data_IF_184531331996
#
_entry.id   IF_184531331996
#
_cell.length_a   1.000
_cell.length_b   1.000
_cell.length_c   1.000
_cell.angle_alpha   90.00
_cell.angle_beta   90.00
_cell.angle_gamma   90.00
#
_symmetry.space_group_name_H-M   'P 1'
#
loop_
_entity.id
_entity.type
_entity.pdbx_description
1 polymer ?
#
# COMPACT_ATOMS: atom_id res chain seq x y z
N UNK A 1 66.45 3.87 40.67
CA UNK A 1 68.01 3.70 40.37
C UNK A 1 68.21 2.37 39.86
N UNK A 2 68.51 2.57 38.59
CA UNK A 2 69.60 2.21 37.88
C UNK A 2 69.95 0.53 37.73
N UNK A 3 70.17 -0.17 36.84
CA UNK A 3 70.25 0.10 35.41
C UNK A 3 71.18 -1.33 34.68
N UNK A 4 70.63 -1.44 33.51
CA UNK A 4 71.38 -2.04 32.20
C UNK A 4 71.98 -3.64 32.55
N UNK A 5 71.88 -4.81 31.51
CA UNK A 5 71.95 -4.78 30.58
C UNK A 5 72.09 -6.32 29.75
N UNK A 6 72.19 -6.30 28.61
CA UNK A 6 72.71 -7.54 27.77
C UNK A 6 71.19 -8.65 27.24
N UNK A 7 70.53 -8.50 26.48
CA UNK A 7 71.62 -8.61 24.88
C UNK A 7 71.48 -10.08 24.62
N UNK A 8 70.92 -10.74 23.66
CA UNK A 8 71.94 -11.30 22.55
C UNK A 8 70.49 -11.66 21.45
N UNK A 9 70.99 -11.40 20.47
CA UNK A 9 70.62 -11.94 19.36
C UNK A 9 70.96 -12.91 18.32
N UNK A 10 69.98 -13.60 18.12
CA UNK A 10 70.10 -14.99 17.25
C UNK A 10 68.72 -15.42 16.78
N UNK A 11 68.12 -14.61 15.53
CA UNK A 11 68.23 -15.29 13.81
C UNK A 11 67.88 -16.61 14.25
N UNK A 12 66.68 -16.74 13.79
CA UNK A 12 65.87 -17.72 13.41
C UNK A 12 64.08 -17.49 12.87
N UNK A 13 64.41 -17.91 11.26
CA UNK A 13 63.85 -17.08 10.24
C UNK A 13 62.40 -18.74 10.17
N UNK A 14 60.83 -18.01 9.88
CA UNK A 14 60.07 -18.81 9.11
C UNK A 14 59.54 -19.64 10.16
N UNK A 15 58.63 -19.48 10.94
CA UNK A 15 56.95 -19.95 10.10
C UNK A 15 55.58 -19.26 10.58
N UNK A 16 55.24 -17.80 10.51
CA UNK A 16 53.70 -17.47 10.68
C UNK A 16 52.85 -18.29 9.61
N UNK A 17 52.04 -19.55 10.24
CA UNK A 17 51.01 -19.75 9.02
C UNK A 17 50.13 -18.80 9.16
N UNK A 18 49.86 -18.20 8.39
CA UNK A 18 48.81 -16.70 8.10
C UNK A 18 47.26 -18.13 7.47
N UNK A 19 46.70 -19.02 8.18
CA UNK A 19 45.73 -19.03 7.85
C UNK A 19 44.53 -17.67 7.54
N UNK A 20 44.79 -17.68 5.83
CA UNK A 20 44.05 -16.70 5.25
C UNK A 20 42.40 -17.55 5.12
N UNK A 21 41.71 -17.13 6.18
CA UNK A 21 40.27 -16.86 6.30
C UNK A 21 39.90 -16.49 4.88
N UNK A 22 39.89 -17.26 3.92
CA UNK A 22 38.84 -16.63 2.56
C UNK A 22 37.73 -16.51 3.28
N UNK A 23 37.14 -15.14 3.79
CA UNK A 23 35.71 -14.63 3.57
C UNK A 23 35.23 -14.50 2.48
N UNK A 24 34.94 -15.96 2.30
CA UNK A 24 33.45 -16.13 1.12
C UNK A 24 32.78 -14.62 1.43
N UNK A 25 32.80 -13.99 0.28
CA UNK A 25 32.02 -12.42 0.34
C UNK A 25 30.42 -12.97 0.40
N UNK A 26 30.34 -13.03 1.09
CA UNK A 26 28.54 -13.20 1.00
C UNK A 26 27.92 -12.68 0.34
N UNK A 27 26.89 -12.60 -0.12
CA UNK A 27 26.52 -12.36 -1.88
C UNK A 27 25.01 -11.67 -1.06
N UNK A 28 25.43 -10.13 -1.10
CA UNK A 28 24.16 -8.94 -0.58
C UNK A 28 22.80 -9.80 -1.16
N UNK A 29 21.57 -9.54 0.11
CA UNK A 29 20.44 -10.06 -0.33
C UNK A 29 20.01 -9.06 -1.88
N UNK A 30 19.22 -10.11 -2.29
CA UNK A 30 18.63 -9.05 -3.76
C UNK A 30 17.36 -8.85 -2.88
N UNK A 31 17.22 -7.26 -3.86
CA UNK A 31 16.80 -6.22 -3.50
C UNK A 31 15.66 -6.28 -4.81
N UNK A 32 14.05 -6.31 -4.21
CA UNK A 32 12.91 -6.63 -4.67
C UNK A 32 11.89 -5.49 -4.40
N UNK A 33 11.48 -4.84 -5.42
CA UNK A 33 10.50 -3.64 -5.72
C UNK A 33 9.69 -4.55 -6.40
N UNK A 34 8.39 -4.45 -5.91
CA UNK A 34 6.92 -5.25 -6.07
C UNK A 34 6.11 -4.26 -6.02
N UNK A 35 5.39 -4.23 -7.50
CA UNK A 35 4.31 -3.96 -8.08
C UNK A 35 3.08 -4.59 -8.32
N UNK A 36 2.03 -4.05 -8.94
CA UNK A 36 0.39 -4.58 -8.79
C UNK A 36 1.19 -5.60 -10.50
N UNK A 37 1.51 -6.84 -10.16
CA UNK A 37 1.51 -7.44 -11.74
C UNK A 37 3.19 -7.56 -12.20
N UNK A 38 4.04 -7.06 -11.83
CA UNK A 38 5.22 -7.54 -11.83
C UNK A 38 6.00 -6.87 -10.59
N UNK A 39 7.74 -7.26 -10.52
CA UNK A 39 8.60 -7.14 -9.56
C UNK A 39 9.99 -6.69 -10.52
N UNK A 40 10.55 -5.72 -10.17
CA UNK A 40 11.86 -4.96 -10.32
C UNK A 40 12.65 -6.01 -9.28
N UNK A 41 13.79 -6.92 -9.77
CA UNK A 41 14.59 -7.30 -9.21
C UNK A 41 16.08 -6.87 -9.08
N UNK A 42 16.66 -6.79 -8.17
CA UNK A 42 18.13 -6.04 -8.23
C UNK A 42 18.99 -7.53 -7.68
N UNK A 43 19.97 -8.21 -8.04
CA UNK A 43 20.75 -9.14 -7.48
C UNK A 43 21.97 -8.47 -7.87
N UNK A 44 22.76 -8.91 -6.27
CA UNK A 44 24.08 -8.37 -6.18
C UNK A 44 24.79 -9.47 -6.73
N UNK A 45 25.91 -9.64 -7.48
CA UNK A 45 27.16 -10.67 -7.35
C UNK A 45 28.00 -10.32 -7.25
N UNK A 46 29.23 -10.99 -6.05
CA UNK A 46 30.50 -10.68 -5.95
C UNK A 46 31.28 -10.60 -6.52
N UNK A 47 32.30 -9.71 -6.12
CA UNK A 47 33.94 -9.34 -7.12
C UNK A 47 34.17 -10.90 -7.11
N UNK A 48 34.69 -11.40 -8.85
CA UNK A 48 35.49 -12.77 -8.68
C UNK A 48 36.79 -12.26 -8.73
N UNK A 49 37.51 -10.89 -9.00
CA UNK A 49 39.10 -10.89 -8.74
C UNK A 49 38.88 -9.53 -9.64
N UNK A 50 40.56 -9.28 -10.00
CA UNK A 50 41.22 -8.36 -11.14
C UNK A 50 40.88 -7.89 -11.86
N UNK A 51 40.08 -8.84 -13.04
CA UNK A 51 39.89 -9.01 -14.16
C UNK A 51 38.84 -8.34 -14.89
N UNK A 52 39.15 -7.48 -16.13
CA UNK A 52 38.03 -6.85 -16.90
C UNK A 52 37.48 -8.34 -17.49
N UNK A 53 36.07 -7.86 -17.85
CA UNK A 53 34.94 -9.21 -18.10
C UNK A 53 33.91 -8.57 -19.31
N UNK A 54 34.45 -9.27 -20.39
CA UNK A 54 33.77 -8.75 -21.67
C UNK A 54 32.12 -9.82 -22.03
N UNK A 55 32.13 -10.86 -21.11
CA UNK A 55 31.22 -11.70 -21.15
C UNK A 55 30.55 -12.38 -19.74
N UNK A 56 29.30 -12.48 -19.51
CA UNK A 56 28.65 -12.75 -18.43
C UNK A 56 27.96 -13.79 -18.25
N UNK A 57 27.61 -14.88 -17.88
CA UNK A 57 27.37 -16.23 -17.92
C UNK A 57 26.35 -16.26 -16.65
N UNK A 58 25.05 -15.70 -16.95
CA UNK A 58 24.01 -16.14 -16.17
C UNK A 58 23.20 -17.53 -15.81
N UNK A 59 23.57 -18.31 -14.79
CA UNK A 59 23.20 -19.43 -14.42
C UNK A 59 21.45 -19.36 -14.03
N UNK A 60 20.88 -20.53 -14.60
CA UNK A 60 19.47 -20.46 -14.57
C UNK A 60 18.58 -18.60 -13.87
N UNK A 61 18.37 -18.84 -14.95
CA UNK A 61 17.66 -16.73 -15.12
C UNK A 61 15.79 -17.26 -15.30
N UNK A 62 15.49 -16.55 -14.10
CA UNK A 62 14.09 -16.28 -13.76
C UNK A 62 12.75 -16.66 -15.22
N UNK A 63 12.22 -17.46 -15.22
CA UNK A 63 11.36 -17.72 -15.50
C UNK A 63 10.03 -17.40 -15.38
N UNK A 64 8.70 -16.27 -16.20
CA UNK A 64 9.01 -15.57 -17.13
C UNK A 64 10.02 -14.67 -16.90
N UNK A 65 11.01 -13.86 -17.85
CA UNK A 65 11.87 -12.90 -17.51
C UNK A 65 11.50 -11.78 -18.89
N UNK A 66 11.15 -10.69 -17.99
CA UNK A 66 11.54 -9.72 -19.77
C UNK A 66 12.79 -8.88 -20.26
N UNK A 67 13.12 -9.65 -21.10
CA UNK A 67 14.71 -9.56 -21.03
C UNK A 67 15.21 -7.84 -22.08
N UNK A 68 13.97 -7.63 -22.37
CA UNK A 68 14.35 -5.96 -22.86
C UNK A 68 14.52 -4.64 -21.65
N UNK A 69 13.95 -5.33 -20.41
CA UNK A 69 14.08 -4.01 -18.89
C UNK A 69 15.38 -4.82 -18.68
N UNK A 70 16.41 -6.09 -18.92
CA UNK A 70 17.86 -6.19 -18.33
C UNK A 70 19.10 -5.22 -18.58
N UNK A 71 19.27 -4.84 -17.16
CA UNK A 71 20.18 -3.60 -17.26
C UNK A 71 21.57 -4.21 -15.89
N UNK A 72 22.85 -4.56 -16.41
CA UNK A 72 23.90 -4.63 -15.77
C UNK A 72 24.16 -3.56 -14.94
N UNK A 73 24.31 -3.20 -14.07
CA UNK A 73 25.14 -2.08 -13.49
C UNK A 73 26.24 -2.17 -12.90
N UNK A 74 26.97 -1.32 -12.90
CA UNK A 74 28.60 -1.13 -12.12
C UNK A 74 28.54 -0.34 -11.29
N UNK A 75 28.29 -0.83 -9.76
CA UNK A 75 27.98 0.45 -8.48
C UNK A 75 27.03 1.26 -8.95
N UNK A 76 27.23 2.49 -9.70
CA UNK A 76 26.20 3.29 -9.90
C UNK A 76 26.06 3.61 -11.29
N UNK A 77 26.15 2.99 -12.52
CA UNK A 77 26.01 3.64 -13.72
C UNK A 77 25.30 1.79 -14.49
N UNK A 78 24.67 2.24 -15.39
CA UNK A 78 24.23 1.14 -16.00
C UNK A 78 25.34 0.93 -17.28
N UNK A 79 25.70 -0.27 -17.77
CA UNK A 79 26.48 -0.77 -18.85
C UNK A 79 26.34 -1.40 -19.94
N UNK A 80 26.29 -0.80 -21.22
CA UNK A 80 26.09 -1.29 -22.18
C UNK A 80 26.23 -3.39 -22.93
N UNK A 81 25.30 -3.13 -23.15
CA UNK A 81 24.87 -4.96 -23.21
C UNK A 81 25.23 -4.70 -24.77
N UNK A 82 25.82 -4.66 -25.45
CA UNK A 82 25.80 -5.68 -26.75
C UNK A 82 24.85 -7.13 -27.45
N UNK A 83 24.92 -8.27 -27.00
CA UNK A 83 24.14 -8.89 -27.54
C UNK A 83 23.66 -9.69 -26.22
N UNK A 84 22.63 -10.38 -26.20
CA UNK A 84 22.47 -11.56 -25.22
C UNK A 84 21.58 -12.83 -25.77
N UNK A 85 22.20 -14.03 -25.71
CA UNK A 85 21.39 -15.55 -26.17
C UNK A 85 21.29 -16.56 -25.17
N UNK A 86 20.76 -17.17 -25.75
CA UNK A 86 20.21 -18.25 -24.53
C UNK A 86 21.25 -19.25 -25.00
N UNK A 87 22.30 -20.08 -23.83
CA UNK A 87 23.16 -21.57 -24.53
C UNK A 87 22.15 -22.22 -23.94
N UNK A 88 21.90 -23.22 -25.03
CA UNK A 88 21.24 -24.64 -25.00
C UNK A 88 21.68 -25.39 -23.79
N UNK A 89 21.18 -25.86 -23.14
CA UNK A 89 21.50 -26.57 -21.81
C UNK A 89 22.13 -27.98 -22.69
N UNK A 90 23.27 -27.75 -22.42
CA UNK A 90 24.12 -29.11 -22.93
C UNK A 90 23.64 -30.56 -22.25
N UNK A 91 22.31 -30.71 -22.67
CA UNK A 91 22.17 -32.65 -22.67
C UNK A 91 23.42 -33.16 -23.02
N UNK A 92 24.27 -33.52 -22.13
CA UNK A 92 24.58 -34.41 -22.61
C UNK A 92 24.13 -35.50 -23.74
N UNK A 93 25.17 -35.05 -24.89
CA UNK A 93 24.42 -36.07 -26.29
C UNK A 93 24.37 -37.48 -25.40
N UNK A 94 23.19 -37.69 -25.69
CA UNK A 94 22.89 -39.48 -25.43
C UNK A 94 23.42 -40.17 -25.66
N UNK A 95 24.79 -40.77 -26.04
CA UNK A 95 25.38 -41.90 -26.62
C UNK A 95 24.53 -43.20 -25.84
N UNK A 96 23.91 -43.29 -27.30
CA UNK A 96 22.88 -44.68 -27.40
C UNK A 96 23.80 -45.42 -26.99
N UNK A 97 24.18 -46.19 -26.26
CA UNK A 97 24.58 -47.75 -26.09
C UNK A 97 23.33 -48.77 -26.51
N UNK A 98 24.32 -49.48 -27.37
CA UNK A 98 22.74 -50.59 -27.75
C UNK A 98 22.97 -52.18 -26.93
N UNK A 99 21.83 -51.65 -25.84
CA UNK A 99 21.97 -52.41 -25.05
C UNK A 99 20.06 -52.67 -24.68
N UNK A 100 20.11 -53.85 -24.57
CA UNK A 100 18.50 -54.62 -24.50
C UNK A 100 17.78 -53.80 -23.26
N UNK A 101 16.63 -53.42 -23.35
CA UNK A 101 15.47 -52.53 -22.67
C UNK A 101 15.61 -53.29 -22.06
N UNK A 102 15.59 -52.77 -20.57
CA UNK A 102 15.38 -53.33 -18.86
C UNK A 102 14.77 -52.92 -18.03
N UNK A 103 13.14 -53.35 -17.86
CA UNK A 103 12.64 -52.80 -17.41
C UNK A 103 12.67 -52.59 -15.56
N UNK A 104 12.81 -51.35 -14.96
CA UNK A 104 13.37 -51.88 -13.49
C UNK A 104 12.42 -50.32 -13.01
N UNK A 105 11.57 -51.28 -12.01
CA UNK A 105 10.48 -50.45 -11.04
C UNK A 105 11.08 -49.94 -9.53
N UNK A 106 12.06 -49.09 -9.80
CA UNK A 106 12.17 -47.80 -9.15
C UNK A 106 12.22 -46.58 -9.69
N UNK A 107 11.54 -45.28 -9.01
CA UNK A 107 11.50 -44.35 -9.36
C UNK A 107 13.06 -43.47 -9.19
N UNK A 108 13.72 -43.33 -10.78
CA UNK A 108 14.76 -42.48 -10.63
C UNK A 108 14.15 -41.52 -10.00
N UNK A 109 15.16 -40.80 -9.26
CA UNK A 109 15.19 -39.30 -8.79
C UNK A 109 14.93 -38.15 -9.73
N UNK A 110 14.25 -37.54 -10.03
CA UNK A 110 14.16 -36.64 -10.73
C UNK A 110 15.41 -35.93 -11.18
N UNK A 111 15.65 -35.91 -12.67
CA UNK A 111 17.24 -35.02 -13.17
C UNK A 111 16.44 -33.78 -12.82
N UNK A 112 17.39 -33.17 -12.04
CA UNK A 112 17.81 -31.82 -12.09
C UNK A 112 16.79 -31.13 -13.71
N UNK A 113 16.09 -29.83 -13.56
CA UNK A 113 15.94 -29.23 -14.94
C UNK A 113 17.29 -28.90 -15.48
N UNK A 114 17.37 -28.84 -16.80
CA UNK A 114 18.50 -28.30 -18.00
C UNK A 114 18.24 -26.96 -17.67
N UNK A 115 19.43 -26.41 -16.71
CA UNK A 115 19.54 -24.90 -16.24
C UNK A 115 19.77 -24.10 -17.57
N UNK A 116 18.78 -23.14 -17.59
CA UNK A 116 18.65 -22.56 -18.55
C UNK A 116 20.02 -21.89 -18.53
N UNK A 117 21.34 -21.27 -19.63
CA UNK A 117 22.11 -20.13 -19.27
C UNK A 117 21.55 -19.18 -20.17
N UNK A 118 22.01 -17.74 -19.90
CA UNK A 118 21.80 -16.42 -20.88
C UNK A 118 23.01 -16.47 -20.55
N UNK A 119 23.56 -16.19 -21.82
CA UNK A 119 24.50 -15.64 -22.03
C UNK A 119 24.18 -13.99 -22.15
N UNK A 120 25.48 -12.90 -22.11
CA UNK A 120 25.58 -11.41 -22.29
C UNK A 120 26.97 -11.16 -22.25
N UNK A 121 26.75 -10.49 -23.99
CA UNK A 121 28.29 -9.89 -24.00
C UNK A 121 27.92 -8.50 -24.16
N UNK A 122 29.15 -8.09 -23.06
CA UNK A 122 28.86 -6.57 -23.33
C UNK A 122 29.54 -5.88 -24.27
N UNK A 123 29.21 -4.26 -24.17
CA UNK A 123 30.23 -3.82 -25.64
C UNK A 123 31.26 -3.10 -25.05
N UNK A 124 31.38 -3.01 -23.89
CA UNK A 124 32.98 -2.30 -23.32
C UNK A 124 33.20 -3.74 -21.95
N UNK A 125 34.44 -4.09 -21.94
CA UNK A 125 35.09 -4.01 -20.35
C UNK A 125 34.44 -3.41 -19.13
N UNK A 126 33.64 -4.59 -18.37
CA UNK A 126 33.90 -4.48 -16.95
C UNK A 126 34.46 -5.06 -16.31
N UNK A 127 35.03 -3.59 -15.60
CA UNK A 127 35.76 -4.12 -14.06
C UNK A 127 35.05 -4.87 -13.19
N UNK A 128 35.10 -5.96 -12.99
CA UNK A 128 34.63 -7.05 -12.06
C UNK A 128 35.45 -6.56 -10.60
N UNK A 129 36.12 -5.99 -10.09
CA UNK A 129 36.79 -5.26 -9.12
C UNK A 129 35.99 -4.94 -7.65
N UNK A 130 34.61 -4.43 -8.43
CA UNK A 130 33.87 -4.14 -7.30
C UNK A 130 32.36 -4.67 -7.19
N UNK A 131 32.70 -5.91 -7.89
CA UNK A 131 31.40 -6.51 -8.08
C UNK A 131 30.40 -6.15 -9.33
N UNK A 132 28.86 -6.57 -9.44
CA UNK A 132 28.34 -6.02 -10.33
C UNK A 132 27.05 -6.58 -10.11
N UNK A 133 25.57 -5.20 -10.45
CA UNK A 133 24.53 -5.78 -10.17
C UNK A 133 23.14 -6.11 -11.23
N UNK A 134 22.82 -7.02 -11.73
CA UNK A 134 21.48 -7.44 -12.91
C UNK A 134 20.31 -6.67 -12.29
N UNK A 135 20.18 -5.81 -12.92
CA UNK A 135 18.27 -5.15 -12.63
C UNK A 135 17.25 -5.53 -13.65
N UNK A 136 16.50 -6.45 -13.47
CA UNK A 136 15.27 -7.01 -14.36
C UNK A 136 14.40 -6.49 -13.93
N UNK A 137 13.27 -7.19 -15.22
CA UNK A 137 12.12 -6.94 -14.56
C UNK A 137 11.53 -8.68 -15.11
N UNK A 138 10.32 -8.93 -13.84
CA UNK A 138 9.42 -10.02 -13.52
C UNK A 138 8.02 -10.11 -13.66
N UNK A 139 7.54 -10.66 -14.29
CA UNK A 139 5.60 -10.31 -14.70
C UNK A 139 5.30 -11.39 -13.44
N UNK A 140 3.91 -11.39 -13.02
CA UNK A 140 3.02 -12.33 -12.21
C UNK A 140 3.85 -12.16 -10.94
N UNK A 141 3.98 -11.07 -10.11
CA UNK A 141 4.29 -11.14 -9.08
C UNK A 141 3.06 -9.84 -8.55
N UNK A 142 2.68 -9.87 -7.21
CA UNK A 142 1.00 -9.50 -6.34
C UNK A 142 1.63 -9.04 -5.20
N UNK A 143 0.92 -8.15 -4.28
CA UNK A 143 0.88 -8.13 -3.53
C UNK A 143 -0.26 -7.80 -3.08
N UNK A 144 -0.82 -7.91 -1.53
CA UNK A 144 -1.99 -7.91 -0.91
C UNK A 144 -1.58 -7.49 0.84
N UNK A 145 -2.04 -5.89 1.39
CA UNK A 145 -1.83 -5.66 2.91
C UNK A 145 -3.48 -5.98 3.38
N UNK A 146 -3.34 -6.61 4.34
CA UNK A 146 -3.97 -7.11 5.51
C UNK A 146 -3.45 -6.35 6.67
N UNK A 147 -5.03 -5.64 7.60
CA UNK A 147 -4.74 -5.00 9.06
C UNK A 147 -5.28 -5.99 9.64
N UNK A 148 -4.75 -6.10 10.75
CA UNK A 148 -5.24 -6.48 12.29
C UNK A 148 -5.31 -5.36 12.88
N UNK A 149 -6.80 -4.92 13.31
CA UNK A 149 -6.85 -3.66 14.69
C UNK A 149 -7.53 -4.56 15.48
N UNK A 150 -7.22 -4.39 16.59
CA UNK A 150 -7.98 -4.71 18.28
C UNK A 150 -8.03 -3.04 18.62
N UNK A 151 -9.30 -3.19 19.29
CA UNK A 151 -9.77 -1.88 19.88
C UNK A 151 -10.19 -1.78 21.31
N UNK A 152 -9.47 -0.79 22.21
CA UNK A 152 -10.09 -1.61 23.64
C UNK A 152 -10.46 -0.29 24.01
N UNK A 153 -10.95 -0.01 25.19
CA UNK A 153 -11.64 1.10 25.75
C UNK A 153 -12.63 1.76 25.70
N UNK A 154 -13.43 0.93 24.65
CA UNK A 154 -15.00 1.37 24.37
C UNK A 154 -15.61 0.94 25.24
N UNK A 155 -15.91 1.72 25.79
CA UNK A 155 -17.80 1.71 26.60
C UNK A 155 -18.64 1.70 26.10
N UNK A 156 -19.92 1.21 26.66
CA UNK A 156 -21.28 1.87 26.55
C UNK A 156 -21.67 3.15 26.40
N UNK A 157 -20.97 3.98 27.34
CA UNK A 157 -21.10 4.90 27.76
C UNK A 157 -20.07 6.23 27.65
N UNK A 158 -18.58 5.71 26.97
CA UNK A 158 -17.74 6.70 27.11
C UNK A 158 -17.19 6.04 26.04
N UNK A 159 -16.14 6.66 25.69
CA UNK A 159 -15.05 6.44 24.30
C UNK A 159 -13.68 7.40 24.48
N UNK A 160 -14.08 7.59 26.14
CA UNK A 160 -12.05 8.68 26.27
C UNK A 160 -11.13 8.32 26.20
N UNK A 161 -10.96 6.50 26.53
CA UNK A 161 -9.33 6.22 26.72
C UNK A 161 -9.71 4.93 25.76
N UNK A 162 -9.59 5.09 24.73
CA UNK A 162 -9.26 4.25 23.07
C UNK A 162 -8.04 4.29 23.22
N UNK A 163 -7.76 2.77 22.80
CA UNK A 163 -6.37 1.82 22.98
C UNK A 163 -6.50 1.14 21.79
N UNK A 164 -5.89 0.99 20.89
CA UNK A 164 -5.18 0.16 19.58
C UNK A 164 -3.95 -0.38 19.73
N UNK A 165 -4.00 -1.84 19.41
CA UNK A 165 -3.10 -2.76 18.68
C UNK A 165 -3.25 -2.77 17.10
N UNK A 166 -2.44 -2.34 16.50
CA UNK A 166 -2.61 -2.59 15.09
C UNK A 166 -1.60 -3.70 14.35
N UNK A 167 -1.50 -4.68 14.03
CA UNK A 167 -0.90 -5.61 12.99
C UNK A 167 -1.05 -5.59 11.42
N UNK A 168 -0.01 -4.84 10.90
CA UNK A 168 -0.14 -4.87 9.28
C UNK A 168 0.59 -6.03 8.45
N UNK A 169 0.25 -6.99 7.80
CA UNK A 169 0.74 -8.05 7.36
C UNK A 169 1.13 -7.82 5.89
N UNK A 170 1.66 -8.22 5.21
CA UNK A 170 1.51 -8.20 3.50
C UNK A 170 1.67 -9.75 3.10
N UNK A 171 0.70 -9.57 2.13
CA UNK A 171 1.10 -11.36 1.21
C UNK A 171 1.68 -10.98 0.04
N UNK A 172 2.69 -11.61 -0.09
CA UNK A 172 3.55 -11.18 -1.94
C UNK A 172 3.01 -12.48 -2.31
N UNK A 173 3.00 -12.64 -3.45
CA UNK A 173 2.59 -13.56 -4.73
C UNK A 173 3.59 -14.12 -5.73
N UNK A 174 4.24 -14.76 -5.84
CA UNK A 174 5.23 -15.01 -6.69
C UNK A 174 5.00 -16.23 -7.45
N UNK A 175 4.20 -15.71 -8.65
CA UNK A 175 4.12 -16.77 -9.95
C UNK A 175 5.51 -17.64 -10.72
N UNK A 176 6.21 -16.83 -10.07
CA UNK A 176 7.51 -17.22 -11.02
C UNK A 176 8.50 -17.99 -10.83
N UNK A 177 9.45 -19.07 -11.07
CA UNK A 177 10.28 -20.27 -10.64
C UNK A 177 11.70 -19.68 -9.87
N UNK A 178 11.42 -18.31 -9.55
CA UNK A 178 12.46 -18.09 -8.89
C UNK A 178 12.35 -17.73 -7.02
N UNK A 179 13.40 -17.99 -6.87
CA UNK A 179 13.43 -17.70 -5.35
C UNK A 179 14.18 -16.76 -4.78
N UNK A 180 13.60 -16.44 -3.73
CA UNK A 180 14.27 -14.90 -2.83
C UNK A 180 14.84 -15.03 -1.72
N UNK A 181 15.35 -15.80 -1.20
CA UNK A 181 15.95 -15.87 0.29
C UNK A 181 16.47 -14.42 0.78
N UNK A 182 15.94 -14.24 1.95
CA UNK A 182 16.24 -12.60 3.23
C UNK A 182 16.08 -11.66 1.72
N UNK A 183 15.00 -11.59 0.94
CA UNK A 183 15.11 -10.45 0.12
C UNK A 183 14.73 -9.27 0.94
N UNK A 184 15.17 -7.96 0.45
CA UNK A 184 14.93 -6.53 0.65
C UNK A 184 13.74 -6.39 -0.21
N UNK A 185 12.74 -6.19 0.73
CA UNK A 185 11.30 -5.33 -0.16
C UNK A 185 11.37 -3.88 0.08
N UNK A 186 10.49 -3.75 -1.14
CA UNK A 186 9.72 -2.30 -1.58
C UNK A 186 8.53 -2.24 -2.35
N UNK A 187 7.78 -1.54 -1.71
CA UNK A 187 6.12 -1.85 -2.66
C UNK A 187 5.71 -0.71 -3.77
N UNK A 188 5.22 -0.98 -4.76
CA UNK A 188 4.63 0.22 -5.57
C UNK A 188 3.02 0.01 -5.89
N UNK A 189 2.66 1.09 -5.20
CA UNK A 189 0.88 0.26 -5.74
C UNK A 189 -0.06 2.07 -5.93
N UNK A 190 -0.96 1.16 -6.11
CA UNK A 190 -2.10 2.69 -6.67
C UNK A 190 -3.31 2.18 -5.54
N UNK A 191 -3.90 3.45 -4.81
CA UNK A 191 -4.93 3.05 -4.36
C UNK A 191 -6.01 3.35 -4.87
N UNK A 192 -6.77 2.28 -5.76
CA UNK A 192 -7.80 2.12 -6.09
C UNK A 192 -9.55 2.33 -5.75
N UNK A 193 -9.39 2.90 -4.41
CA UNK A 193 -10.10 3.56 -3.59
C UNK A 193 -10.31 4.49 -3.98
N UNK A 194 -9.66 5.31 -4.37
CA UNK A 194 -9.70 6.94 -4.90
C UNK A 194 -10.26 7.00 -6.24
N UNK A 195 -10.35 5.72 -6.91
CA UNK A 195 -11.13 5.72 -8.26
C UNK A 195 -12.36 5.90 -8.10
N UNK A 196 -13.66 6.65 -8.04
CA UNK A 196 -14.77 6.82 -8.57
C UNK A 196 -15.71 5.80 -8.44
N UNK A 197 -16.47 5.22 -7.84
CA UNK A 197 -17.42 3.33 -8.31
C UNK A 197 -17.89 4.40 -9.67
N UNK A 198 -17.86 3.33 -11.04
CA UNK A 198 -18.62 3.39 -11.96
C UNK A 198 -19.97 3.56 -11.90
N UNK A 199 -20.46 5.22 -12.42
CA UNK A 199 -21.95 5.40 -11.83
C UNK A 199 -22.87 4.75 -12.60
N UNK A 200 -23.50 3.58 -12.01
CA UNK A 200 -24.79 3.03 -12.90
C UNK A 200 -25.13 3.24 -13.59
N UNK A 201 -25.49 2.80 -14.75
CA UNK A 201 -26.35 3.11 -15.77
C UNK A 201 -27.92 3.24 -15.30
N UNK A 202 -28.10 4.86 -14.94
CA UNK A 202 -29.21 5.68 -14.81
C UNK A 202 -30.30 5.04 -15.89
N UNK A 203 -31.11 4.86 -15.55
CA UNK A 203 -32.54 4.84 -16.89
C UNK A 203 -32.94 6.34 -17.23
N UNK A 204 -32.30 6.55 -17.59
CA UNK A 204 -32.80 8.35 -18.28
C UNK A 204 -32.71 8.20 -19.50
N UNK A 205 -33.92 8.23 -20.15
CA UNK A 205 -33.90 8.60 -21.53
C UNK A 205 -32.97 9.36 -22.32
N UNK A 206 -31.67 9.22 -22.26
CA UNK A 206 -30.83 10.21 -23.29
C UNK A 206 -31.23 10.64 -24.49
N UNK A 207 -31.95 11.96 -24.43
CA UNK A 207 -31.95 12.48 -25.71
C UNK A 207 -30.46 13.14 -26.27
N UNK A 208 -30.16 12.65 -27.65
CA UNK A 208 -29.25 12.78 -28.07
C UNK A 208 -28.92 14.23 -28.73
N UNK A 209 -29.68 15.33 -28.63
CA UNK A 209 -29.76 16.66 -28.83
C UNK A 209 -29.76 17.16 -27.88
N UNK A 210 -29.51 17.19 -26.57
CA UNK A 210 -28.92 17.70 -25.62
C UNK A 210 -27.53 17.93 -25.04
N UNK A 211 -27.34 18.59 -24.64
CA UNK A 211 -25.53 18.49 -24.70
C UNK A 211 -24.99 18.28 -22.81
N UNK A 212 -26.06 17.45 -22.12
CA UNK A 212 -26.23 16.49 -21.12
C UNK A 212 -25.61 15.47 -21.61
N UNK A 213 -26.01 14.92 -22.79
CA UNK A 213 -25.62 13.42 -23.41
C UNK A 213 -24.32 13.37 -23.50
N UNK A 214 -23.46 14.33 -24.24
CA UNK A 214 -22.36 14.28 -24.22
C UNK A 214 -21.27 14.60 -23.41
N UNK A 215 -21.88 14.57 -21.88
CA UNK A 215 -20.91 14.50 -20.69
C UNK A 215 -21.00 13.21 -19.69
N UNK A 216 -22.12 12.53 -20.68
CA UNK A 216 -22.49 11.05 -20.13
C UNK A 216 -21.83 9.90 -20.82
N UNK A 217 -21.59 10.55 -22.43
CA UNK A 217 -20.82 9.57 -23.30
C UNK A 217 -19.41 9.58 -23.49
N UNK A 218 -19.27 10.80 -23.15
CA UNK A 218 -17.48 10.92 -22.52
C UNK A 218 -17.65 11.43 -21.23
N UNK A 219 -17.52 10.23 -20.01
CA UNK A 219 -17.66 10.68 -18.98
C UNK A 219 -16.10 11.12 -18.78
N UNK A 220 -15.30 11.97 -18.29
CA UNK A 220 -14.15 12.75 -17.92
C UNK A 220 -13.66 11.60 -17.31
N UNK A 221 -12.07 11.30 -18.23
CA UNK A 221 -11.65 10.33 -17.78
C UNK A 221 -11.15 10.42 -16.15
N UNK A 222 -10.53 9.27 -15.73
CA UNK A 222 -10.69 9.13 -14.35
C UNK A 222 -9.08 9.74 -14.17
N UNK A 223 -8.94 11.03 -13.18
CA UNK A 223 -7.35 11.20 -13.12
C UNK A 223 -6.57 10.06 -12.55
N UNK A 224 -5.58 9.83 -13.26
CA UNK A 224 -4.44 8.86 -12.92
C UNK A 224 -3.85 9.10 -11.95
N UNK A 225 -4.01 7.69 -11.45
CA UNK A 225 -3.60 7.40 -9.84
C UNK A 225 -2.17 7.25 -9.93
N UNK A 226 -1.31 7.99 -9.22
CA UNK A 226 0.31 7.85 -9.25
C UNK A 226 0.40 7.30 -8.58
N UNK A 227 1.42 6.17 -8.87
CA UNK A 227 1.78 4.96 -7.84
C UNK A 227 2.88 5.64 -6.74
N UNK A 228 2.49 5.42 -5.17
CA UNK A 228 3.30 5.49 -4.27
C UNK A 228 4.33 4.27 -3.57
N UNK A 229 5.41 4.73 -3.56
CA UNK A 229 6.48 3.78 -3.17
C UNK A 229 5.81 3.61 -1.49
N UNK A 230 6.22 2.16 -1.33
CA UNK A 230 6.29 1.83 0.34
C UNK A 230 7.82 1.48 0.72
N UNK A 231 8.93 1.88 1.26
CA UNK A 231 9.95 0.89 1.76
C UNK A 231 9.68 0.07 2.69
N UNK A 232 10.12 -1.09 2.78
CA UNK A 232 9.71 -2.16 3.76
C UNK A 232 11.27 -2.45 4.37
N UNK A 233 10.84 -2.28 5.82
CA UNK A 233 12.66 -2.26 6.96
C UNK A 233 12.39 -3.91 6.89
N UNK A 234 12.31 -4.66 6.07
CA UNK A 234 12.21 -6.06 6.86
C UNK A 234 12.68 -7.29 5.67
N UNK A 235 13.29 -7.94 5.83
CA UNK A 235 13.99 -8.81 4.85
C UNK A 235 13.44 -10.30 4.68
N UNK A 236 12.53 -10.76 3.78
CA UNK A 236 11.50 -11.89 3.51
C UNK A 236 11.89 -13.26 2.42
N UNK A 237 12.12 -14.28 2.97
CA UNK A 237 12.11 -15.16 1.97
C UNK A 237 10.53 -15.12 0.89
N UNK A 238 11.27 -15.38 0.10
CA UNK A 238 9.54 -15.56 -1.87
C UNK A 238 10.17 -16.84 -1.70
N UNK A 239 9.54 -17.59 -1.85
CA UNK A 239 9.20 -19.16 -2.54
C UNK A 239 9.14 -18.86 -3.79
N UNK A 240 9.44 -19.82 -4.78
CA UNK A 240 9.13 -19.69 -5.95
C UNK A 240 7.75 -20.37 -6.17
N UNK A 241 6.66 -19.96 -7.56
CA UNK A 241 5.36 -20.29 -7.57
C UNK A 241 4.63 -20.51 -6.07
N UNK A 242 4.80 -19.69 -4.82
CA UNK A 242 3.98 -19.78 -3.85
C UNK A 242 3.68 -18.23 -3.52
N UNK A 243 3.91 -17.34 -2.06
CA UNK A 243 3.33 -16.48 -1.47
C UNK A 243 4.45 -16.34 -0.06
N UNK A 244 4.79 -15.61 0.40
CA UNK A 244 5.28 -14.99 1.63
C UNK A 244 4.30 -14.28 2.59
N UNK A 245 4.27 -14.15 3.88
CA UNK A 245 3.44 -12.97 4.46
C UNK A 245 4.63 -12.49 5.16
N UNK A 246 4.70 -11.25 5.55
CA UNK A 246 5.27 -10.54 6.02
C UNK A 246 4.37 -9.65 6.87
N UNK A 247 4.92 -9.91 8.13
CA UNK A 247 4.81 -8.40 9.05
C UNK A 247 5.62 -7.61 9.13
N UNK A 248 5.04 -6.51 8.37
CA UNK A 248 5.52 -5.06 7.90
C UNK A 248 5.33 -4.40 9.22
N UNK A 249 4.12 -3.99 10.00
CA UNK A 249 3.68 -2.87 11.24
C UNK A 249 3.36 -3.52 12.62
N UNK A 250 3.53 -3.07 13.39
CA UNK A 250 3.25 -3.38 14.70
C UNK A 250 3.38 -2.44 15.56
N UNK A 251 1.97 -1.76 16.37
CA UNK A 251 1.49 -1.66 17.16
C UNK A 251 0.49 -1.75 18.64
N UNK A 252 1.23 -1.48 19.81
CA UNK A 252 0.74 -2.00 20.95
C UNK A 252 0.81 -1.02 22.05
N UNK A 253 -1.01 -1.02 22.87
CA UNK A 253 -1.33 -0.36 23.53
C UNK A 253 -1.28 1.59 23.30
N UNK A 254 -1.98 1.88 21.93
CA UNK A 254 -1.63 2.92 21.57
C UNK A 254 -2.68 3.55 21.62
N UNK A 255 -2.47 5.22 22.08
CA UNK A 255 -3.50 5.85 22.06
C UNK A 255 -4.55 6.00 20.35
N UNK A 256 -5.46 5.98 20.39
CA UNK A 256 -6.39 6.68 19.21
C UNK A 256 -7.32 7.28 19.56
N UNK A 257 -8.01 8.14 18.05
CA UNK A 257 -8.89 8.47 18.36
C UNK A 257 -10.18 8.45 17.76
N UNK A 258 -11.72 8.81 18.16
CA UNK A 258 -12.76 8.24 17.36
C UNK A 258 -13.18 9.52 17.42
N UNK A 259 -13.34 9.74 15.89
CA UNK A 259 -14.46 10.63 15.28
C UNK A 259 -15.72 10.22 14.88
N UNK A 260 -16.73 10.60 14.74
CA UNK A 260 -17.99 10.29 13.97
C UNK A 260 -18.34 11.66 12.72
N UNK A 261 -18.71 10.28 11.17
CA UNK A 261 -18.95 10.58 10.39
C UNK A 261 -20.39 11.08 9.74
N UNK A 262 -20.68 12.55 9.81
CA UNK A 262 -22.44 12.92 9.32
C UNK A 262 -22.12 13.11 8.15
N UNK A 263 -22.91 12.43 7.07
CA UNK A 263 -23.00 12.40 5.47
C UNK A 263 -24.20 12.98 5.02
N UNK A 264 -24.36 13.42 4.31
CA UNK A 264 -25.76 14.15 4.05
C UNK A 264 -26.38 13.10 2.79
N UNK A 265 -25.74 12.58 2.05
CA UNK A 265 -26.29 12.00 1.32
C UNK A 265 -26.96 9.94 1.82
N UNK A 266 -26.32 9.80 3.76
CA UNK A 266 -27.25 9.11 4.40
C UNK A 266 -27.90 9.30 5.43
N UNK A 267 -28.15 10.82 5.26
CA UNK A 267 -29.04 11.62 6.33
C UNK A 267 -30.25 12.36 5.49
N UNK A 268 -31.02 12.03 4.58
CA UNK A 268 -31.58 12.67 4.03
C UNK A 268 -32.38 13.77 4.39
N UNK A 269 -33.06 14.72 3.99
CA UNK A 269 -33.86 16.23 4.45
C UNK A 269 -35.57 15.53 3.58
N UNK A 270 -36.54 15.57 4.47
CA UNK A 270 -36.51 15.46 5.80
C UNK A 270 -36.19 14.19 6.31
N UNK A 271 -35.48 14.20 7.27
CA UNK A 271 -35.15 12.87 8.27
C UNK A 271 -36.01 12.88 9.76
N UNK A 272 -36.41 11.28 8.89
CA UNK A 272 -37.58 10.65 10.06
C UNK A 272 -37.44 11.07 11.82
N UNK A 273 -38.59 10.50 12.30
CA UNK A 273 -38.64 11.45 13.69
C UNK A 273 -37.42 10.29 14.71
N UNK A 274 -36.69 10.84 15.21
CA UNK A 274 -35.35 9.86 16.35
C UNK A 274 -34.38 10.31 15.45
N UNK A 275 -33.86 10.63 14.30
CA UNK A 275 -32.58 11.04 13.78
C UNK A 275 -32.07 9.83 13.13
N UNK A 276 -31.03 9.74 12.33
CA UNK A 276 -29.96 8.67 12.11
C UNK A 276 -28.87 8.53 12.95
N UNK A 277 -28.26 7.41 13.06
CA UNK A 277 -27.18 6.74 13.58
C UNK A 277 -26.13 7.39 12.72
N UNK A 278 -24.95 8.02 13.19
CA UNK A 278 -23.73 8.32 12.70
C UNK A 278 -22.86 7.33 12.79
N UNK A 279 -21.70 7.23 11.87
CA UNK A 279 -20.76 6.41 11.13
C UNK A 279 -19.77 6.82 12.24
N UNK A 280 -19.06 5.81 13.10
CA UNK A 280 -17.74 5.98 13.80
C UNK A 280 -16.84 5.56 12.68
N UNK A 281 -15.77 6.59 13.47
CA UNK A 281 -14.79 6.18 12.56
C UNK A 281 -13.36 6.56 13.53
N UNK A 282 -12.89 5.44 13.35
CA UNK A 282 -11.32 5.20 14.08
C UNK A 282 -10.23 5.81 13.51
N UNK A 283 -9.40 6.62 14.02
CA UNK A 283 -8.55 7.30 13.93
C UNK A 283 -7.07 6.94 15.03
N UNK A 284 -6.06 6.38 13.90
CA UNK A 284 -4.97 5.80 14.15
C UNK A 284 -3.55 7.17 13.60
N UNK A 285 -3.00 7.41 14.26
CA UNK A 285 -1.96 8.74 13.57
C UNK A 285 -0.69 7.68 12.91
N UNK A 286 -0.06 7.63 12.07
CA UNK A 286 0.98 7.24 11.27
C UNK A 286 1.78 8.64 11.72
N UNK A 287 2.45 8.02 12.51
CA UNK A 287 3.49 8.71 13.43
C UNK A 287 4.53 7.97 14.16
N UNK A 288 6.13 8.42 14.15
CA UNK A 288 7.01 7.66 14.85
C UNK A 288 7.00 7.60 16.25
N UNK A 289 6.24 8.22 17.22
CA UNK A 289 5.45 8.32 18.63
C UNK A 289 4.32 6.71 18.72
N UNK A 290 3.78 6.20 17.28
CA UNK A 290 2.82 5.29 17.38
C UNK A 290 3.87 4.05 16.94
N UNK A 291 5.14 4.06 17.01
CA UNK A 291 5.61 3.06 16.30
C UNK A 291 5.55 2.96 14.95
N UNK A 292 5.07 4.08 14.33
CA UNK A 292 4.83 4.21 12.45
C UNK A 292 6.07 4.65 11.56
N UNK A 293 6.32 4.49 10.80
CA UNK A 293 7.58 5.18 10.63
C UNK A 293 7.60 5.53 8.99
N UNK A 294 6.33 5.03 8.12
CA UNK A 294 6.33 4.68 6.63
C UNK A 294 5.40 5.31 6.26
N UNK A 295 4.43 5.72 5.00
CA UNK A 295 3.48 5.45 4.62
C UNK A 295 3.19 3.86 4.51
N UNK A 296 1.60 4.11 4.39
CA UNK A 296 0.83 2.91 4.69
C UNK A 296 0.02 2.82 3.63
N UNK A 297 0.14 1.25 2.92
CA UNK A 297 -0.21 0.82 2.13
C UNK A 297 -2.06 0.75 2.07
N UNK A 298 -2.98 0.95 0.71
CA UNK A 298 -4.32 0.64 0.89
C UNK A 298 -4.18 -1.05 0.91
N UNK A 299 -5.27 -1.79 1.68
CA UNK A 299 -5.51 -2.95 2.11
C UNK A 299 -6.58 -3.08 2.46
N UNK A 300 -6.89 -4.70 3.03
CA UNK A 300 -8.06 -4.88 3.99
C UNK A 300 -8.20 -5.08 5.35
N UNK A 301 -9.00 -4.64 5.80
CA UNK A 301 -8.46 -4.25 7.49
C UNK A 301 -9.80 -5.34 8.39
N UNK A 302 -9.51 -6.30 9.24
CA UNK A 302 -10.02 -6.87 10.42
C UNK A 302 -10.23 -6.11 11.05
N UNK A 303 -11.24 -5.87 11.98
CA UNK A 303 -11.48 -4.84 13.58
C UNK A 303 -11.92 -5.97 14.27
N UNK A 304 -11.83 -5.62 15.34
CA UNK A 304 -11.70 -6.61 16.69
C UNK A 304 -12.08 -5.75 17.99
N UNK A 305 -12.61 -5.86 18.35
CA UNK A 305 -13.57 -5.38 19.91
C UNK A 305 -12.87 -5.75 21.10
N UNK A 306 -11.53 -5.63 22.00
CA UNK A 306 -11.05 -6.00 23.24
C UNK A 306 -10.21 -7.10 23.37
N UNK A 307 -10.34 -7.99 22.28
CA UNK A 307 -9.20 -9.08 21.84
C UNK A 307 -9.52 -9.93 20.22
N UNK A 308 -8.46 -10.06 19.91
CA UNK A 308 -8.99 -10.99 18.61
C UNK A 308 -9.10 -12.28 19.12
N UNK A 309 -10.38 -12.71 18.93
CA UNK A 309 -11.42 -13.39 19.59
C UNK A 309 -12.13 -13.70 18.53
N UNK A 310 -12.40 -15.41 17.57
CA UNK A 310 -13.85 -15.56 16.91
C UNK A 310 -13.47 -14.42 15.07
N UNK A 311 -14.16 -14.27 14.72
CA UNK A 311 -14.68 -13.48 13.90
C UNK A 311 -14.67 -12.02 13.76
N UNK A 312 -13.83 -10.82 13.12
CA UNK A 312 -13.78 -9.73 13.12
C UNK A 312 -15.12 -9.28 13.35
N UNK A 313 -15.08 -7.78 13.85
CA UNK A 313 -16.56 -6.91 14.71
C UNK A 313 -17.00 -6.55 13.52
N UNK A 314 -15.80 -6.13 12.27
CA UNK A 314 -15.71 -5.18 11.00
C UNK A 314 -15.03 -5.84 10.07
N UNK A 315 -15.44 -5.80 8.88
CA UNK A 315 -14.30 -5.66 7.97
C UNK A 315 -14.70 -4.85 7.39
N UNK A 316 -13.21 -4.00 6.55
CA UNK A 316 -12.98 -3.11 5.56
C UNK A 316 -12.30 -2.91 4.75
N UNK A 317 -12.18 -1.83 3.97
CA UNK A 317 -10.78 -1.26 3.28
C UNK A 317 -10.26 -0.20 3.85
N UNK A 318 -8.65 -0.23 3.87
CA UNK A 318 -8.58 0.95 4.21
C UNK A 318 -7.33 1.66 2.92
N UNK A 319 -7.70 2.92 3.06
CA UNK A 319 -6.51 3.76 2.26
C UNK A 319 -5.59 3.99 2.31
N UNK A 320 -4.56 4.25 1.19
CA UNK A 320 -3.10 4.83 1.33
C UNK A 320 -2.94 6.15 2.14
N UNK A 321 -2.22 5.69 3.34
CA UNK A 321 -1.67 6.70 4.56
C UNK A 321 -0.37 6.98 4.23
N UNK A 322 -0.37 8.14 3.96
CA UNK A 322 0.92 9.14 4.30
C UNK A 322 1.61 9.03 5.27
N UNK A 323 2.77 9.25 5.55
CA UNK A 323 3.74 9.69 6.47
C UNK A 323 4.15 11.10 6.98
N UNK A 324 4.02 11.96 7.63
CA UNK A 324 3.35 12.07 8.69
C UNK A 324 1.43 11.66 8.18
N UNK A 325 0.51 11.05 8.54
CA UNK A 325 -1.51 11.27 8.37
C UNK A 325 -1.57 10.23 9.03
N UNK A 326 -2.96 10.06 9.44
CA UNK A 326 -4.14 9.45 9.69
C UNK A 326 -4.29 8.06 8.86
N UNK A 327 -4.58 6.88 9.76
CA UNK A 327 -5.41 5.64 9.14
C UNK A 327 -6.62 5.78 9.75
N UNK A 328 -7.77 5.61 8.77
CA UNK A 328 -9.00 5.91 8.78
C UNK A 328 -9.59 4.82 8.93
N UNK A 329 -10.36 4.06 10.03
CA UNK A 329 -10.94 3.03 9.48
C UNK A 329 -12.33 3.56 10.26
N UNK A 330 -13.38 2.56 8.97
CA UNK A 330 -15.20 2.57 9.63
C UNK A 330 -15.58 1.52 10.60
N UNK A 331 -15.56 2.38 11.67
CA UNK A 331 -16.72 0.69 12.18
C UNK A 331 -18.15 0.63 12.42
N UNK A 332 -18.75 1.55 11.33
CA UNK A 332 -19.88 1.24 11.43
C UNK A 332 -21.02 2.10 12.27
N UNK A 333 -22.23 2.44 11.54
CA UNK A 333 -23.52 3.14 12.45
C UNK A 333 -23.67 2.74 13.74
N UNK A 334 -23.46 4.19 14.66
CA UNK A 334 -23.77 3.87 15.93
C UNK A 334 -25.04 4.62 16.78
N UNK A 335 -25.99 4.29 17.34
CA UNK A 335 -26.92 4.68 17.84
C UNK A 335 -27.11 5.75 18.87
N UNK A 336 -25.64 5.97 19.51
CA UNK A 336 -25.51 6.59 20.95
C UNK A 336 -25.19 8.60 20.12
N UNK A 337 -25.13 8.48 19.07
CA UNK A 337 -24.74 9.36 18.15
C UNK A 337 -25.54 9.77 17.02
N UNK A 338 -26.53 10.42 17.17
CA UNK A 338 -27.42 10.64 16.19
C UNK A 338 -27.63 12.21 15.15
N UNK A 339 -28.12 12.14 13.80
CA UNK A 339 -28.14 13.62 13.38
C UNK A 339 -29.26 13.52 12.83
N UNK A 340 -30.24 14.33 12.61
CA UNK A 340 -31.47 15.12 11.91
C UNK A 340 -31.35 16.55 11.48
N UNK A 341 -31.51 15.96 9.67
CA UNK A 341 -31.36 17.22 8.85
C UNK A 341 -32.99 17.60 8.48
N UNK A 342 -33.04 18.96 8.36
CA UNK A 342 -34.64 19.40 8.06
C UNK A 342 -33.84 20.34 7.01
N UNK A 343 -34.94 20.82 5.88
CA UNK A 343 -35.61 22.22 5.50
C UNK A 343 -35.92 22.86 6.21
N UNK A 344 -35.63 24.35 6.33
CA UNK A 344 -36.12 24.85 7.28
C UNK A 344 -37.05 26.42 6.46
N UNK A 345 -36.55 26.86 5.17
CA UNK A 345 -37.28 27.70 4.36
C UNK A 345 -36.72 27.54 3.12
N UNK A 346 -37.26 27.78 2.35
CA UNK A 346 -37.00 27.35 0.27
C UNK A 346 -37.80 29.01 0.31
N UNK A 347 -36.97 29.70 -0.35
CA UNK A 347 -37.11 31.62 -0.95
C UNK A 347 -36.88 31.57 -2.29
N UNK A 348 -37.70 31.77 -3.46
CA UNK A 348 -37.38 32.09 -4.99
C UNK A 348 -36.50 33.54 -4.74
N UNK A 349 -35.56 33.29 -6.00
CA UNK A 349 -34.87 34.56 -6.12
C UNK A 349 -35.09 35.43 -7.24
N UNK A 350 -35.28 36.86 -7.14
CA UNK A 350 -35.52 37.77 -8.62
C UNK A 350 -34.49 37.13 -9.84
N UNK A 351 -33.67 37.10 -9.23
CA UNK A 351 -32.31 37.07 -10.98
C UNK A 351 -32.40 35.67 -11.08
N UNK A 352 -33.50 34.80 -10.64
CA UNK A 352 -33.70 32.81 -11.02
C UNK A 352 -32.48 32.35 -10.19
N UNK A 353 -33.44 31.49 -9.78
CA UNK A 353 -32.88 30.56 -8.66
C UNK A 353 -33.36 30.33 -7.08
N UNK A 354 -32.94 29.76 -5.97
CA UNK A 354 -33.41 29.38 -5.23
C UNK A 354 -32.59 29.54 -3.74
N UNK A 355 -33.05 30.21 -2.71
CA UNK A 355 -32.18 30.37 -1.50
C UNK A 355 -32.75 29.54 -0.54
N UNK A 356 -31.77 28.20 -0.58
CA UNK A 356 -32.54 27.24 0.67
C UNK A 356 -31.87 27.63 1.80
N UNK A 357 -32.84 27.09 2.63
CA UNK A 357 -31.91 26.99 4.35
C UNK A 357 -32.43 26.25 5.36
N UNK A 358 -31.59 25.73 5.65
CA UNK A 358 -31.09 23.98 5.89
C UNK A 358 -30.60 23.89 7.61
N UNK A 359 -31.28 23.04 8.40
CA UNK A 359 -31.07 22.51 9.95
C UNK A 359 -30.18 21.74 9.91
N UNK A 360 -28.81 21.07 10.46
CA UNK A 360 -28.93 19.34 11.17
C UNK A 360 -28.63 19.79 12.88
N UNK A 361 -29.52 18.88 13.11
CA UNK A 361 -29.36 18.97 14.56
C UNK A 361 -28.81 17.47 15.32
N UNK A 362 -27.36 17.65 15.74
CA UNK A 362 -26.90 16.55 16.45
C UNK A 362 -27.30 16.12 17.63
N UNK A 363 -27.17 15.49 18.09
CA UNK A 363 -27.42 14.69 19.46
C UNK A 363 -25.80 13.72 20.30
N UNK A 364 -25.87 14.12 20.96
CA UNK A 364 -24.68 13.28 21.52
C UNK A 364 -25.18 12.47 22.52
N UNK A 365 -25.55 11.12 22.87
CA UNK A 365 -25.76 10.67 24.00
C UNK A 365 -25.21 9.94 25.07
N UNK A 366 -23.26 10.41 24.67
CA UNK A 366 -21.95 9.53 25.67
C UNK A 366 -22.33 10.57 26.61
N UNK A 367 -21.40 10.11 27.50
CA UNK A 367 -21.05 10.77 28.79
C UNK A 367 -19.68 11.58 28.63
N UNK A 368 -19.16 11.28 27.35
CA UNK A 368 -17.91 11.55 26.85
C UNK A 368 -17.56 12.62 25.58
N UNK A 369 -16.97 13.74 25.45
CA UNK A 369 -16.82 14.40 24.39
C UNK A 369 -17.05 13.77 23.36
N UNK A 370 -17.31 14.37 22.08
CA UNK A 370 -17.57 13.27 20.42
C UNK A 370 -16.80 14.08 19.69
N UNK A 371 -16.32 14.43 19.27
CA UNK A 371 -15.56 14.75 17.56
C UNK A 371 -16.51 14.41 16.42
N UNK A 372 -17.14 15.69 15.68
CA UNK A 372 -18.03 15.27 14.60
C UNK A 372 -17.95 16.29 13.36
N UNK A 373 -17.70 15.12 12.30
CA UNK A 373 -17.24 15.64 11.00
C UNK A 373 -18.25 15.75 10.10
N UNK A 374 -19.26 16.74 9.79
CA UNK A 374 -20.16 16.83 8.90
C UNK A 374 -19.99 17.27 7.60
N UNK A 375 -19.91 16.23 6.38
CA UNK A 375 -19.96 16.89 5.14
C UNK A 375 -21.13 16.59 4.38
N UNK A 376 -21.56 17.96 4.29
CA UNK A 376 -22.72 18.50 3.24
C UNK A 376 -23.06 18.75 1.65
N UNK A 377 -23.43 17.78 1.50
CA UNK A 377 -23.29 18.05 -0.19
C UNK A 377 -24.43 18.00 -0.45
N UNK A 378 -24.69 19.56 -1.00
CA UNK A 378 -25.93 20.31 -1.70
C UNK A 378 -26.87 19.57 -2.70
N UNK A 379 -27.77 18.63 -3.17
CA UNK A 379 -28.15 18.04 -4.18
C UNK A 379 -28.82 19.31 -5.60
N UNK A 380 -27.60 19.94 -6.15
CA UNK A 380 -27.74 20.70 -7.13
C UNK A 380 -27.31 20.43 -8.21
N UNK A 381 -27.94 20.31 -9.41
CA UNK A 381 -27.54 19.81 -10.85
C UNK A 381 -26.71 20.92 -11.73
N UNK A 382 -26.38 22.30 -11.31
CA UNK A 382 -25.34 23.18 -11.58
C UNK A 382 -24.34 23.74 -10.98
N UNK A 383 -24.95 24.33 -9.62
CA UNK A 383 -23.90 25.08 -8.74
C UNK A 383 -24.73 25.68 -7.71
N UNK A 384 -23.86 25.83 -6.49
CA UNK A 384 -24.72 26.46 -4.93
C UNK A 384 -23.53 26.99 -4.88
N UNK A 385 -23.88 27.85 -3.89
CA UNK A 385 -22.78 28.92 -3.12
C UNK A 385 -23.14 29.53 -1.34
N UNK A 386 -22.61 29.26 -0.76
CA UNK A 386 -22.73 29.02 1.11
C UNK A 386 -23.06 31.01 0.99
N UNK A 387 -24.39 31.21 1.46
CA UNK A 387 -24.58 32.92 1.81
C UNK A 387 -23.99 33.43 3.29
N UNK A 388 -24.84 31.85 4.44
CA UNK A 388 -24.12 31.96 5.41
C UNK A 388 -24.30 30.99 6.37
N UNK A 389 -23.58 30.55 7.32
CA UNK A 389 -23.69 29.33 8.03
C UNK A 389 -23.31 30.05 9.80
N UNK A 390 -24.51 29.28 11.09
CA UNK A 390 -24.19 29.28 12.12
C UNK A 390 -22.85 29.37 12.30
N UNK A 391 -22.23 28.24 12.09
CA UNK A 391 -20.35 27.77 12.61
C UNK A 391 -19.36 27.76 11.54
N UNK A 392 -18.17 27.81 11.90
CA UNK A 392 -16.98 27.81 10.53
C UNK A 392 -17.77 26.63 9.89
N UNK A 393 -16.90 27.14 8.75
CA UNK A 393 -17.10 25.62 7.61
C UNK A 393 -16.19 26.04 6.82
N UNK A 394 -15.49 24.62 6.21
CA UNK A 394 -14.97 24.78 4.74
C UNK A 394 -15.53 24.09 3.68
N UNK A 395 -15.77 25.15 2.68
CA UNK A 395 -16.58 25.13 1.16
C UNK A 395 -15.35 24.71 0.50
N UNK A 396 -16.05 23.63 -0.61
CA UNK A 396 -15.63 22.83 -1.31
C UNK A 396 -16.41 22.86 -2.71
N UNK A 397 -16.01 22.61 -3.74
CA UNK A 397 -16.69 22.59 -4.75
C UNK A 397 -18.06 21.64 -4.78
N UNK A 398 -18.41 20.95 -3.91
CA UNK A 398 -18.65 19.76 -4.29
C UNK A 398 -19.84 19.66 -2.53
N UNK A 399 -18.90 20.05 -1.26
CA UNK A 399 -19.10 20.14 -0.12
C UNK A 399 -19.25 21.08 0.90
N UNK A 400 -19.86 21.17 1.67
CA UNK A 400 -19.12 22.02 2.79
C UNK A 400 -19.11 21.15 4.29
N UNK A 401 -17.93 21.23 4.72
CA UNK A 401 -17.68 20.19 5.92
C UNK A 401 -17.28 21.16 7.52
N UNK A 402 -17.53 20.70 8.37
CA UNK A 402 -18.24 21.18 9.54
C UNK A 402 -17.43 20.03 10.48
N UNK A 403 -16.74 21.03 11.12
CA UNK A 403 -15.85 20.00 11.83
C UNK A 403 -15.61 20.47 13.29
N UNK A 404 -16.37 19.75 14.51
CA UNK A 404 -16.83 20.55 16.01
C UNK A 404 -17.13 18.82 17.16
N UNK A 405 -16.94 19.31 18.26
CA UNK A 405 -16.82 18.84 19.53
C UNK A 405 -17.85 19.11 19.73
N UNK A 406 -18.65 18.21 20.10
CA UNK A 406 -20.31 18.01 21.01
C UNK A 406 -19.74 17.57 22.40
N UNK A 407 -20.33 18.14 23.50
CA UNK A 407 -20.25 18.39 24.82
C UNK A 407 -20.50 16.56 24.73
N UNK A 408 -20.69 16.15 26.35
CA UNK A 408 -21.52 14.91 26.92
C UNK A 408 -22.82 15.26 26.60
N UNK A 409 -23.70 14.46 26.51
CA UNK A 409 -25.19 14.43 26.65
C UNK A 409 -25.64 15.91 25.63
N UNK A 410 -24.52 16.57 25.14
CA UNK A 410 -25.28 17.92 24.75
C UNK A 410 -25.91 17.89 23.12
N UNK A 411 -26.68 18.53 22.95
CA UNK A 411 -27.19 18.33 21.51
C UNK A 411 -26.92 20.30 20.56
N UNK A 412 -26.75 19.96 19.59
CA UNK A 412 -26.33 21.27 18.61
C UNK A 412 -26.69 21.43 17.30
N UNK A 413 -27.39 22.39 17.16
CA UNK A 413 -27.87 22.97 15.42
C UNK A 413 -26.90 23.49 14.77
N UNK A 414 -26.91 22.83 13.68
CA UNK A 414 -26.15 24.03 12.83
C UNK A 414 -27.19 24.38 11.71
N UNK A 415 -27.23 25.41 11.21
CA UNK A 415 -28.19 26.18 10.24
C UNK A 415 -27.01 26.63 9.29
N UNK A 416 -27.30 26.76 8.31
CA UNK A 416 -27.01 27.61 6.81
C UNK A 416 -27.51 27.72 5.64
N UNK A 417 -27.19 28.47 5.04
CA UNK A 417 -28.46 28.97 4.15
C UNK A 417 -27.43 28.83 2.62
N UNK A 418 -27.72 27.95 1.68
CA UNK A 418 -27.75 28.16 0.15
C UNK A 418 -28.02 28.94 -0.43
N UNK A 419 -27.73 29.41 -1.94
CA UNK A 419 -28.00 30.05 -2.65
C UNK A 419 -27.65 28.77 -4.02
N UNK A 420 -29.00 28.75 -4.78
CA UNK A 420 -29.26 27.70 -5.25
C UNK A 420 -28.92 28.41 -7.00
N UNK A 421 -28.41 27.90 -8.27
CA UNK A 421 -28.97 28.49 -9.01
C UNK A 421 -29.81 27.13 -9.90
N UNK A 422 -30.96 28.41 -10.65
CA UNK A 422 -31.99 27.15 -11.49
C UNK A 422 -31.90 27.45 -12.68
N UNK A 423 -32.04 26.43 -13.51
CA UNK A 423 -31.90 26.36 -14.88
C UNK A 423 -32.62 27.93 -15.46
N UNK A 424 -32.19 28.51 -16.33
CA UNK A 424 -32.78 29.63 -17.26
C UNK A 424 -34.02 28.63 -17.72
N UNK A 425 -34.95 28.77 -18.12
CA UNK A 425 -35.99 27.96 -18.67
C UNK A 425 -35.37 28.19 -20.59
#
# INVERSE_FOLDING_TARGET
>A
MNAWRHSWIRGGVLAAAWLARATAIQAEPAQLTVGQGWAWVREFFPPSGDQDINRLVWTNPPVPLELDTLQIWNVRRPWPIREWRWLASALPAASVPDQPLSWHPVPEPPVPPAHARLEILLAEPLSHRMGHSLTYRLPDFNWKAFYHVTVRGIGPESIDAVQVDLAGILRIFNGTSARYPDARLSLVGTDELLRPPPKPFGLLDLNPDTALTDLWLAPAAPKPLIPVAYPLQTEADIPAHGQAEIRFAGVSRKPAQISHRCDSTAIPAPTPSGGLPLRRILLIPNTPAMGLGFPLPPGQADLFLGAVRGAPFQSGRVQHTPFPGTLQLDMGPVDTVRASRRLLEETPLPEGGWQSEHAITLVNHLSSPVQIQVRERPETPRGWSLVRSSIPCAVTTSALNFDLTLAPHATQTITYRLRLVARRP
#
